data_IF_174956759440
#
_entry.id   IF_174956759440
#
_cell.length_a   1.000
_cell.length_b   1.000
_cell.length_c   1.000
_cell.angle_alpha   90.00
_cell.angle_beta   90.00
_cell.angle_gamma   90.00
#
_symmetry.space_group_name_H-M   'P 1'
#
loop_
_entity.id
_entity.type
_entity.pdbx_description
1 polymer ?
#
# COMPACT_ATOMS: atom_id res chain seq x y z
N UNK A 1 32.96 17.31 -17.47
CA UNK A 1 32.88 18.65 -16.43
C UNK A 1 31.98 18.79 -15.55
N UNK A 2 31.69 17.98 -14.44
CA UNK A 2 31.12 17.96 -13.34
C UNK A 2 30.72 18.77 -12.68
N UNK A 3 29.52 19.56 -12.48
CA UNK A 3 29.41 20.26 -11.76
C UNK A 3 28.50 19.77 -10.91
N UNK A 4 29.18 19.92 -9.34
CA UNK A 4 29.13 20.06 -7.87
C UNK A 4 28.35 20.70 -7.43
N UNK A 5 26.77 20.42 -7.50
CA UNK A 5 26.11 21.49 -6.71
C UNK A 5 26.46 21.53 -5.21
N UNK A 6 26.57 22.12 -4.61
CA UNK A 6 27.05 22.76 -3.30
C UNK A 6 25.85 22.31 -2.27
N UNK A 7 25.83 21.17 -1.77
CA UNK A 7 25.29 21.16 -0.26
C UNK A 7 25.40 22.28 0.67
N UNK A 8 24.44 22.75 0.81
CA UNK A 8 24.51 24.63 1.92
C UNK A 8 24.83 23.23 3.03
N UNK A 9 25.48 23.48 3.97
CA UNK A 9 25.58 23.66 5.44
C UNK A 9 24.87 24.52 6.31
N UNK A 10 23.63 24.29 6.43
CA UNK A 10 22.72 25.06 7.18
C UNK A 10 22.68 24.71 8.91
N UNK A 11 23.02 25.37 9.46
CA UNK A 11 23.24 24.48 11.38
C UNK A 11 21.76 25.19 11.84
N UNK A 12 20.34 24.09 11.21
CA UNK A 12 19.26 24.31 12.03
C UNK A 12 19.98 23.18 13.17
N UNK A 13 19.65 23.39 15.14
CA UNK A 13 19.59 23.29 15.79
C UNK A 13 18.53 22.31 16.02
N UNK A 14 18.46 20.76 16.20
CA UNK A 14 17.31 19.73 15.90
C UNK A 14 16.66 19.70 16.91
N UNK A 15 15.36 19.68 17.58
CA UNK A 15 14.74 19.18 18.31
C UNK A 15 15.22 17.77 19.02
N UNK A 16 15.98 17.96 20.16
CA UNK A 16 15.65 16.49 20.91
C UNK A 16 14.59 15.77 21.16
N UNK A 17 14.91 14.22 20.36
CA UNK A 17 13.23 13.74 20.77
C UNK A 17 13.10 13.64 22.19
N UNK A 18 11.78 13.78 22.46
CA UNK A 18 11.57 13.33 24.16
C UNK A 18 11.79 12.19 24.50
N UNK A 19 11.69 10.97 23.83
CA UNK A 19 11.72 9.64 24.27
C UNK A 19 12.99 8.97 23.78
N UNK A 20 13.88 9.52 22.59
CA UNK A 20 14.85 8.65 22.42
C UNK A 20 16.22 9.44 22.07
N UNK A 21 16.29 10.05 23.11
CA UNK A 21 17.61 10.96 23.57
C UNK A 21 18.15 10.89 24.41
N UNK A 22 19.13 9.89 24.52
CA UNK A 22 19.60 9.04 26.11
C UNK A 22 20.76 9.92 26.09
N UNK A 23 21.49 9.68 27.68
CA UNK A 23 22.49 11.12 28.06
C UNK A 23 24.02 9.64 27.28
N UNK A 24 23.30 9.04 27.70
CA UNK A 24 24.72 7.60 27.42
C UNK A 24 24.51 6.97 26.02
N UNK A 25 23.79 7.85 25.24
CA UNK A 25 23.20 7.80 23.57
C UNK A 25 25.31 7.70 22.97
N UNK A 26 25.59 6.74 22.07
CA UNK A 26 26.85 6.79 20.98
C UNK A 26 26.61 7.20 20.20
N UNK A 27 25.59 7.83 19.67
CA UNK A 27 25.34 8.10 18.18
C UNK A 27 23.96 9.21 17.93
N UNK A 28 24.18 10.08 17.55
CA UNK A 28 23.61 11.23 17.32
C UNK A 28 22.65 11.33 15.83
N UNK A 29 21.22 10.90 15.92
CA UNK A 29 21.20 10.77 13.99
C UNK A 29 20.08 11.74 14.04
N UNK A 30 19.58 12.49 12.93
CA UNK A 30 19.01 13.45 13.17
C UNK A 30 17.70 13.00 11.55
N UNK A 31 16.60 12.72 11.63
CA UNK A 31 15.54 12.30 10.97
C UNK A 31 14.91 13.85 11.15
N UNK A 32 14.45 14.64 9.56
CA UNK A 32 13.50 15.64 9.56
C UNK A 32 14.50 16.38 10.50
N UNK A 33 13.74 17.28 11.20
CA UNK A 33 13.98 18.34 12.11
C UNK A 33 14.20 17.66 13.68
N UNK A 34 13.96 16.62 13.84
CA UNK A 34 14.50 15.51 15.11
C UNK A 34 15.83 15.13 15.43
N UNK A 35 16.36 15.31 16.37
CA UNK A 35 17.65 14.48 17.09
C UNK A 35 17.15 13.62 17.93
N UNK A 36 17.38 12.13 17.45
CA UNK A 36 17.48 10.60 18.56
C UNK A 36 18.86 10.39 18.92
N UNK A 37 19.24 11.21 20.22
CA UNK A 37 20.42 10.36 19.94
C UNK A 37 20.54 9.04 20.95
N UNK A 38 20.91 7.93 20.49
CA UNK A 38 20.74 6.75 20.35
C UNK A 38 22.05 5.57 20.41
N UNK A 39 22.18 4.39 20.97
CA UNK A 39 23.37 3.37 21.37
C UNK A 39 23.59 2.85 19.77
N UNK A 40 24.55 2.82 19.13
CA UNK A 40 25.36 2.42 17.87
C UNK A 40 25.29 0.78 18.16
N UNK A 41 25.40 0.02 18.98
CA UNK A 41 25.70 -0.89 19.52
C UNK A 41 24.23 -1.87 19.07
N UNK A 42 23.31 -1.26 19.79
CA UNK A 42 21.48 -1.88 19.68
C UNK A 42 21.76 -1.25 18.22
N UNK A 43 21.74 -0.80 17.15
CA UNK A 43 21.30 -0.52 15.87
C UNK A 43 22.37 -1.31 15.24
N UNK A 44 23.41 -1.60 15.45
CA UNK A 44 24.02 -2.75 14.91
C UNK A 44 24.02 -4.09 14.90
N UNK A 45 23.71 -4.34 15.97
CA UNK A 45 22.80 -5.48 16.59
C UNK A 45 21.79 -6.38 15.90
N UNK A 46 21.13 -5.42 15.51
CA UNK A 46 19.75 -5.39 14.08
C UNK A 46 20.23 -4.68 12.92
N UNK A 47 21.01 -4.37 12.37
CA UNK A 47 21.41 -4.15 11.01
C UNK A 47 22.96 -3.98 10.83
N UNK A 48 23.00 -4.86 9.33
CA UNK A 48 24.19 -4.90 8.55
C UNK A 48 24.68 -3.83 8.58
N UNK A 49 23.93 -2.59 7.72
CA UNK A 49 24.22 -1.49 7.37
C UNK A 49 25.26 -0.71 8.30
N UNK A 50 24.54 -0.33 9.49
CA UNK A 50 24.84 0.31 10.37
C UNK A 50 26.05 -0.41 11.18
N UNK A 51 25.60 -1.59 11.39
CA UNK A 51 27.31 -2.41 11.73
C UNK A 51 28.61 -2.28 10.45
N UNK A 52 28.81 -2.08 9.23
CA UNK A 52 29.51 -1.58 8.36
C UNK A 52 29.86 -0.42 8.59
N UNK A 53 28.60 0.36 8.37
CA UNK A 53 29.10 1.87 9.03
C UNK A 53 29.66 2.28 10.00
N UNK A 54 29.28 1.41 11.37
CA UNK A 54 30.34 1.47 12.26
C UNK A 54 31.98 1.27 12.63
N UNK A 55 32.21 0.23 11.53
CA UNK A 55 33.29 -0.46 11.48
C UNK A 55 34.39 0.25 10.54
N UNK A 56 33.68 1.40 9.72
CA UNK A 56 34.96 2.00 9.02
C UNK A 56 35.35 2.93 9.50
N UNK A 57 36.92 3.23 9.65
CA UNK A 57 37.81 3.62 10.09
C UNK A 57 38.04 5.23 10.02
N UNK A 58 37.81 6.52 10.86
CA UNK A 58 38.00 7.84 10.26
C UNK A 58 38.96 7.33 10.17
N UNK A 59 39.33 8.51 8.85
CA UNK A 59 40.24 8.90 8.23
C UNK A 59 41.05 10.26 9.14
N UNK A 60 42.77 9.56 9.45
CA UNK A 60 43.48 10.15 10.42
C UNK A 60 43.91 11.48 9.70
N UNK A 61 43.70 11.96 8.36
CA UNK A 61 44.10 12.96 7.66
C UNK A 61 43.27 14.26 7.33
N UNK A 62 42.12 14.17 8.21
CA UNK A 62 41.39 15.26 7.86
C UNK A 62 41.97 16.39 8.92
N UNK A 63 42.84 16.38 9.59
CA UNK A 63 43.36 17.79 10.30
C UNK A 63 43.73 19.07 9.06
N UNK A 64 43.42 19.40 8.19
CA UNK A 64 43.73 20.70 7.32
C UNK A 64 42.91 21.48 7.11
N UNK A 65 41.20 20.76 7.96
CA UNK A 65 40.33 21.89 8.39
C UNK A 65 40.39 22.45 9.95
N UNK A 66 39.73 23.76 10.26
CA UNK A 66 40.06 24.30 11.02
C UNK A 66 38.71 24.01 12.18
N UNK A 67 38.52 22.93 12.07
CA UNK A 67 37.71 22.58 13.13
C UNK A 67 38.14 21.24 13.21
N UNK A 68 38.38 20.93 14.49
CA UNK A 68 38.84 19.28 14.47
C UNK A 68 37.75 18.29 14.48
N UNK A 69 37.83 17.73 13.68
CA UNK A 69 36.91 16.74 12.93
C UNK A 69 36.24 15.52 13.57
N UNK A 70 35.48 16.26 13.47
CA UNK A 70 33.91 15.91 14.43
C UNK A 70 32.94 14.54 13.17
N UNK A 71 33.89 13.41 14.06
CA UNK A 71 33.18 12.22 13.49
C UNK A 71 31.77 11.99 13.48
N UNK A 72 31.22 11.97 12.15
CA UNK A 72 29.74 12.05 12.19
C UNK A 72 28.51 11.08 13.30
N UNK A 73 27.37 11.80 13.85
CA UNK A 73 26.85 11.43 14.70
C UNK A 73 27.74 11.62 16.00
N UNK A 74 28.76 12.25 16.47
CA UNK A 74 29.32 12.21 17.73
C UNK A 74 28.58 13.52 18.45
N UNK A 75 28.14 14.09 18.01
CA UNK A 75 27.12 15.45 18.76
C UNK A 75 26.35 16.00 18.10
N UNK A 76 25.28 16.76 18.49
CA UNK A 76 24.29 17.52 18.35
C UNK A 76 24.79 18.40 16.80
N UNK A 77 25.54 18.88 16.61
CA UNK A 77 26.56 19.61 15.49
C UNK A 77 26.93 19.07 14.41
N UNK A 78 27.00 17.81 14.67
CA UNK A 78 27.14 16.99 13.49
C UNK A 78 26.79 15.06 13.84
N UNK A 79 24.97 15.72 13.18
CA UNK A 79 24.40 14.14 13.84
C UNK A 79 24.70 13.51 12.04
N UNK A 80 24.53 12.29 12.23
CA UNK A 80 23.82 11.16 11.16
C UNK A 80 22.25 11.89 10.53
N UNK A 81 22.92 12.25 9.49
CA UNK A 81 21.18 12.64 8.68
C UNK A 81 20.83 11.40 7.83
N UNK A 82 19.78 11.13 7.86
CA UNK A 82 18.79 10.26 7.52
C UNK A 82 18.06 11.15 6.91
N UNK A 83 17.81 10.96 5.39
CA UNK A 83 17.10 12.00 4.34
C UNK A 83 15.93 11.11 4.49
N UNK A 84 14.72 12.01 4.06
CA UNK A 84 12.90 10.73 3.03
C UNK A 84 12.97 9.87 3.83
N UNK A 85 12.56 10.29 5.64
CA UNK A 85 11.97 9.30 6.49
C UNK A 85 11.35 10.52 7.51
N UNK A 86 9.91 9.88 8.17
CA UNK A 86 9.39 11.36 8.87
C UNK A 86 9.59 10.98 10.32
N UNK A 87 9.83 11.93 11.20
CA UNK A 87 10.25 10.88 12.51
C UNK A 87 9.52 10.49 13.31
N UNK A 88 8.06 10.42 13.05
CA UNK A 88 6.85 9.53 13.65
C UNK A 88 7.61 8.21 13.73
N UNK A 89 8.00 7.68 12.14
CA UNK A 89 8.00 6.40 11.48
C UNK A 89 9.37 6.01 12.29
N UNK A 90 10.58 6.74 12.24
CA UNK A 90 11.59 6.54 12.93
C UNK A 90 11.35 6.35 14.41
N UNK A 91 10.31 6.49 15.17
CA UNK A 91 10.28 6.59 16.44
C UNK A 91 9.04 4.77 16.57
N UNK A 92 8.18 4.22 15.51
CA UNK A 92 7.88 3.47 15.56
C UNK A 92 8.87 2.23 15.64
N UNK A 93 10.01 2.17 14.22
CA UNK A 93 11.13 1.41 14.83
C UNK A 93 11.69 1.34 15.83
N UNK A 94 11.89 2.67 17.07
CA UNK A 94 12.62 2.10 17.57
C UNK A 94 11.98 1.81 18.95
N UNK A 95 10.72 2.02 19.10
CA UNK A 95 9.95 1.42 19.76
C UNK A 95 10.05 -0.15 19.55
N UNK A 96 10.28 -0.73 18.62
CA UNK A 96 10.24 -2.24 18.39
C UNK A 96 12.11 -2.34 19.23
N UNK A 97 12.97 -1.50 18.21
CA UNK A 97 14.34 -2.00 19.70
C UNK A 97 14.45 -1.69 20.66
N UNK A 98 13.77 -1.03 21.05
CA UNK A 98 14.41 -0.14 22.32
C UNK A 98 13.56 -0.69 23.77
N UNK A 99 11.87 -0.90 23.10
CA UNK A 99 10.52 -1.56 24.33
C UNK A 99 10.83 -2.67 24.78
N UNK A 100 9.97 -2.35 25.98
CA UNK A 100 9.93 -2.86 26.90
C UNK A 100 8.79 -3.65 27.24
N UNK A 101 9.20 -4.78 28.04
CA UNK A 101 7.36 -5.43 28.45
C UNK A 101 6.51 -4.41 29.89
N UNK A 102 7.40 -3.23 30.30
CA UNK A 102 6.56 -2.22 31.04
C UNK A 102 5.73 -0.96 30.29
N UNK A 103 6.56 -0.93 28.67
CA UNK A 103 5.92 -0.32 27.94
C UNK A 103 4.38 -0.77 26.92
N UNK A 104 3.51 0.29 27.34
CA UNK A 104 2.11 -0.32 27.15
C UNK A 104 1.65 -0.62 25.50
N UNK A 105 2.53 0.86 25.00
CA UNK A 105 2.79 0.68 23.69
C UNK A 105 3.44 -0.52 23.12
N UNK A 106 4.39 -1.03 23.58
CA UNK A 106 5.54 -1.91 22.82
C UNK A 106 4.91 -3.30 23.32
N UNK A 107 4.02 -3.74 24.32
CA UNK A 107 3.46 -4.73 24.45
C UNK A 107 1.98 -5.09 23.80
N UNK A 108 0.98 -3.69 23.08
CA UNK A 108 0.18 -4.11 22.05
C UNK A 108 0.70 -4.09 20.60
N UNK A 109 1.96 -3.51 20.56
CA UNK A 109 2.90 -3.72 19.21
C UNK A 109 3.46 -5.25 18.77
N UNK A 110 3.89 -6.12 20.16
CA UNK A 110 4.95 -7.09 19.73
C UNK A 110 3.54 -8.14 20.16
N UNK A 111 2.31 -7.73 20.34
CA UNK A 111 1.34 -8.99 20.99
C UNK A 111 0.99 -10.30 20.09
N UNK A 112 1.48 -11.50 20.21
CA UNK A 112 1.53 -12.33 18.96
C UNK A 112 -0.13 -12.95 18.46
N UNK A 113 -0.76 -12.36 18.83
CA UNK A 113 -2.27 -12.68 18.79
C UNK A 113 -3.05 -11.55 18.23
N UNK A 114 -2.85 -11.11 17.38
CA UNK A 114 -3.85 -10.11 16.31
C UNK A 114 -5.51 -10.77 16.11
N UNK A 115 -6.48 -10.34 17.06
CA UNK A 115 -7.77 -10.10 16.56
C UNK A 115 -8.45 -9.49 15.91
N UNK A 116 -9.86 -8.91 15.59
CA UNK A 116 -10.19 -8.44 14.85
C UNK A 116 -10.31 -7.45 15.42
N UNK A 117 -10.49 -7.19 16.79
CA UNK A 117 -11.19 -6.17 17.64
C UNK A 117 -9.43 -4.88 17.39
N UNK A 118 -8.48 -5.48 17.64
CA UNK A 118 -7.18 -5.01 17.54
C UNK A 118 -6.55 -3.68 16.02
N UNK A 119 -7.82 -4.52 15.22
CA UNK A 119 -7.22 -4.28 13.76
C UNK A 119 -7.34 -2.99 13.72
N UNK A 120 -6.48 -1.89 13.46
CA UNK A 120 -6.72 -0.51 13.42
C UNK A 120 -5.36 0.70 12.40
N UNK A 121 -6.03 1.15 11.83
CA UNK A 121 -5.12 1.39 10.56
C UNK A 121 -4.08 1.88 11.16
N UNK A 122 -3.85 2.66 12.70
CA UNK A 122 -2.52 2.92 13.51
C UNK A 122 -1.42 1.72 13.66
N UNK A 123 -2.33 0.63 13.95
CA UNK A 123 -1.28 -0.16 14.01
C UNK A 123 -1.20 -0.86 12.78
N UNK A 124 -1.84 -0.75 11.58
CA UNK A 124 -1.24 -1.18 10.40
C UNK A 124 -0.32 -0.09 9.94
N UNK A 125 -0.23 0.93 9.72
CA UNK A 125 0.75 1.90 9.74
C UNK A 125 2.11 1.88 10.76
N UNK A 126 1.90 1.25 12.06
CA UNK A 126 2.94 0.98 13.11
C UNK A 126 3.76 -0.03 11.73
N UNK A 127 3.46 -0.85 11.25
CA UNK A 127 3.79 -2.35 11.18
C UNK A 127 4.69 -1.91 10.01
N UNK A 128 3.99 -1.51 9.01
CA UNK A 128 4.08 -0.39 7.56
C UNK A 128 5.56 -0.04 7.71
N UNK A 129 5.92 0.81 8.74
CA UNK A 129 6.62 1.99 9.03
C UNK A 129 8.20 1.09 9.26
N UNK A 130 7.99 0.00 10.55
CA UNK A 130 8.66 -0.55 10.98
C UNK A 130 9.32 -1.70 9.86
N UNK A 131 8.45 -2.09 8.64
CA UNK A 131 8.76 -2.99 7.90
C UNK A 131 9.49 -2.13 6.96
N UNK A 132 8.99 -1.23 6.32
CA UNK A 132 9.97 -0.26 5.27
C UNK A 132 10.83 0.40 5.73
N UNK A 133 11.44 0.63 7.02
CA UNK A 133 12.41 1.54 7.76
C UNK A 133 13.62 -0.13 7.72
N UNK A 134 12.97 -1.60 8.58
CA UNK A 134 13.76 -2.38 8.57
C UNK A 134 14.43 -2.80 7.51
N UNK A 135 13.69 -2.68 6.29
CA UNK A 135 13.93 -3.00 5.13
C UNK A 135 14.93 -1.89 4.33
N UNK A 136 14.96 -0.91 4.37
CA UNK A 136 15.96 0.21 4.28
C UNK A 136 17.43 0.42 5.15
N UNK A 137 17.06 -0.25 6.25
CA UNK A 137 18.32 -0.08 7.19
C UNK A 137 19.10 -2.06 7.20
N UNK A 138 18.18 -2.84 5.99
CA UNK A 138 18.97 -4.17 6.11
C UNK A 138 18.76 -5.12 7.72
N UNK A 139 17.60 -4.66 7.92
CA UNK A 139 17.48 -5.29 9.53
C UNK A 139 16.16 -6.70 9.10
N UNK A 140 16.91 -7.69 8.34
CA UNK A 140 15.82 -8.58 8.20
C UNK A 140 14.89 -9.50 8.81
N UNK A 141 15.29 -9.63 10.44
CA UNK A 141 14.60 -10.10 11.39
C UNK A 141 13.40 -9.59 11.46
N UNK A 142 13.99 -8.05 11.57
CA UNK A 142 12.57 -7.12 12.22
C UNK A 142 11.73 -7.18 11.13
N UNK A 143 12.28 -6.86 9.85
CA UNK A 143 11.41 -6.54 8.96
C UNK A 143 10.39 -8.23 8.48
N UNK A 144 11.28 -9.34 8.38
CA UNK A 144 10.14 -10.46 8.54
C UNK A 144 9.11 -10.89 9.10
N UNK A 145 9.55 -10.09 11.04
CA UNK A 145 8.49 -10.08 12.00
C UNK A 145 7.48 -8.80 11.59
N UNK A 146 7.62 -7.61 11.11
CA UNK A 146 6.83 -6.87 10.65
C UNK A 146 6.07 -7.12 9.35
N UNK A 147 6.59 -7.97 8.52
CA UNK A 147 6.01 -8.25 7.31
C UNK A 147 4.46 -9.74 7.87
N UNK A 148 4.62 -10.34 8.89
CA UNK A 148 4.24 -11.48 9.32
C UNK A 148 3.14 -10.98 10.18
N UNK A 149 3.55 -9.77 10.68
CA UNK A 149 2.35 -8.81 11.22
C UNK A 149 1.15 -8.59 10.43
N UNK A 150 2.10 -7.44 9.22
CA UNK A 150 0.83 -7.40 8.27
C UNK A 150 -0.06 -8.19 7.30
N UNK A 151 0.49 -9.37 6.95
CA UNK A 151 -0.34 -10.46 7.00
C UNK A 151 -1.63 -11.02 7.61
N UNK A 152 -1.10 -10.98 9.01
CA UNK A 152 -2.07 -11.37 9.79
C UNK A 152 -2.87 -10.29 10.22
N UNK A 153 -2.86 -9.12 10.00
CA UNK A 153 -3.70 -7.85 9.65
C UNK A 153 -4.96 -7.80 8.45
N UNK A 154 -4.38 -8.11 7.36
CA UNK A 154 -4.72 -8.36 6.52
C UNK A 154 -5.82 -9.51 6.27
N UNK A 155 -5.75 -10.45 7.20
CA UNK A 155 -7.20 -10.97 7.52
C UNK A 155 -8.14 -10.78 7.70
N UNK A 156 -8.18 -9.58 7.84
CA UNK A 156 -8.96 -9.00 8.99
C UNK A 156 -9.59 -7.72 7.54
N UNK A 157 -9.23 -7.94 6.36
CA UNK A 157 -9.23 -6.79 5.50
C UNK A 157 -10.23 -6.09 4.84
N UNK A 158 -11.91 -6.74 5.03
CA UNK A 158 -12.85 -6.17 5.18
C UNK A 158 -13.36 -4.94 5.83
N UNK A 159 -12.52 -5.33 7.49
CA UNK A 159 -12.56 -3.97 8.26
C UNK A 159 -11.67 -3.27 8.02
N UNK A 160 -10.62 -3.27 7.70
CA UNK A 160 -9.61 -2.63 7.70
C UNK A 160 -10.04 -1.70 6.09
N UNK A 161 -10.29 -2.41 5.05
CA UNK A 161 -11.08 -1.27 3.82
C UNK A 161 -11.79 -0.27 4.63
N UNK A 162 -12.75 -0.60 5.42
CA UNK A 162 -13.80 0.25 5.92
C UNK A 162 -13.60 1.31 7.23
N UNK A 163 -12.02 1.47 6.79
CA UNK A 163 -11.58 2.17 7.92
C UNK A 163 -11.12 3.42 7.02
N UNK A 164 -11.34 4.56 7.68
CA UNK A 164 -10.12 5.92 6.91
C UNK A 164 -8.50 5.90 6.66
N UNK A 165 -8.42 5.51 5.04
CA UNK A 165 -7.24 5.25 4.88
C UNK A 165 -7.06 7.04 3.97
N UNK A 166 -5.35 7.48 4.51
CA UNK A 166 -5.21 8.71 3.51
C UNK A 166 -4.85 8.55 2.59
N UNK A 167 -4.34 9.17 1.80
CA UNK A 167 -3.29 8.91 0.11
C UNK A 167 -2.29 8.81 0.64
N UNK A 168 -1.53 9.22 1.75
CA UNK A 168 -0.12 8.75 1.73
C UNK A 168 -0.04 7.28 2.67
N UNK A 169 -1.35 7.01 3.07
CA UNK A 169 -1.14 5.66 3.60
C UNK A 169 -1.41 4.59 2.47
N UNK A 170 -1.80 5.08 1.84
CA UNK A 170 -1.68 4.62 -0.15
C UNK A 170 -0.24 4.02 -0.63
N UNK A 171 0.35 5.26 -1.34
CA UNK A 171 1.39 4.90 -1.37
C UNK A 171 2.72 4.91 -0.56
N UNK A 172 2.41 4.61 0.56
CA UNK A 172 3.52 4.35 1.87
C UNK A 172 3.51 2.87 1.49
N UNK A 173 2.17 2.01 1.38
CA UNK A 173 2.00 0.92 1.53
C UNK A 173 2.39 0.25 -0.11
N UNK A 174 1.76 1.18 -0.98
CA UNK A 174 2.56 0.75 -2.20
C UNK A 174 3.80 0.88 -2.87
N UNK A 175 4.28 1.59 -1.97
CA UNK A 175 6.02 1.76 -1.95
C UNK A 175 6.38 0.60 -1.10
N UNK A 176 5.97 0.37 -0.38
CA UNK A 176 6.56 -1.06 0.67
C UNK A 176 6.18 -2.34 0.02
N UNK A 177 5.32 -2.68 -0.71
CA UNK A 177 4.55 -4.03 -1.72
C UNK A 177 5.28 -3.26 -2.61
N UNK A 178 6.11 -2.96 -3.68
CA UNK A 178 7.01 -3.07 -4.31
C UNK A 178 8.46 -3.39 -4.06
N UNK A 179 8.95 -3.33 -2.90
CA UNK A 179 10.27 -3.83 -2.48
C UNK A 179 10.03 -5.11 -2.01
N UNK A 180 9.17 -5.77 -1.65
CA UNK A 180 8.57 -7.11 -1.02
C UNK A 180 8.71 -7.72 -2.50
N UNK A 181 9.26 -9.68 -2.13
CA UNK A 181 8.51 -10.37 -2.99
C UNK A 181 8.10 -11.33 -2.60
N UNK A 182 7.17 -11.14 -1.71
CA UNK A 182 5.78 -11.97 -0.97
C UNK A 182 4.65 -11.61 -2.11
N UNK A 183 4.16 -12.04 -3.03
CA UNK A 183 3.35 -11.90 -3.73
C UNK A 183 1.84 -12.09 -3.34
N UNK A 184 1.86 -13.14 -2.17
CA UNK A 184 0.57 -13.25 -1.77
C UNK A 184 -0.08 -12.05 -0.88
N UNK A 185 1.04 -11.45 -0.64
CA UNK A 185 1.02 -9.91 0.22
C UNK A 185 0.61 -8.95 -0.73
N UNK A 186 1.30 -8.91 -1.80
CA UNK A 186 1.09 -8.21 -2.62
C UNK A 186 -0.35 -7.96 -2.89
N UNK A 187 -0.79 -9.20 -3.84
CA UNK A 187 -2.38 -9.05 -4.02
C UNK A 187 -3.44 -9.03 -3.07
N UNK A 188 -2.98 -9.29 -1.73
CA UNK A 188 -3.85 -9.05 -0.41
C UNK A 188 -3.76 -7.31 -0.15
N UNK A 189 -2.64 -6.86 0.00
CA UNK A 189 -2.12 -5.15 -0.05
C UNK A 189 -3.10 -4.42 -1.18
N UNK A 190 -2.74 -5.09 -2.38
CA UNK A 190 -3.05 -3.91 -3.69
C UNK A 190 -5.14 -3.92 -3.66
N UNK A 191 -5.56 -5.67 -3.03
CA UNK A 191 -7.09 -5.75 -3.03
C UNK A 191 -7.68 -5.06 -1.54
N UNK A 192 -7.05 -4.80 -0.42
CA UNK A 192 -7.43 -3.87 0.14
C UNK A 192 -7.77 -2.70 0.08
N UNK A 193 -6.45 -1.54 -0.78
CA UNK A 193 -6.48 -0.78 -1.18
C UNK A 193 -7.31 -0.23 -2.13
N UNK A 194 -7.72 -1.22 -2.88
CA UNK A 194 -9.08 -1.18 -3.90
C UNK A 194 -10.11 -1.22 -3.52
N UNK A 195 -10.35 -2.05 -2.37
CA UNK A 195 -12.03 -1.91 -1.30
C UNK A 195 -11.46 -0.71 -0.62
N UNK A 196 -10.99 -0.12 -0.14
CA UNK A 196 -10.81 1.22 0.77
C UNK A 196 -11.34 2.34 0.06
N UNK A 197 -10.18 2.54 -1.18
CA UNK A 197 -10.81 3.49 -2.38
C UNK A 197 -11.98 3.27 -3.07
N UNK A 198 -12.74 2.07 -3.01
CA UNK A 198 -14.47 1.54 -3.42
C UNK A 198 -15.59 2.21 -2.19
N UNK A 199 -14.53 1.94 -1.07
CA UNK A 199 -15.76 2.67 0.37
C UNK A 199 -15.21 4.08 0.31
N UNK A 200 -14.48 4.71 0.11
CA UNK A 200 -14.56 6.08 -0.59
C UNK A 200 -15.35 6.46 -1.31
N UNK A 201 -15.79 5.85 -2.22
CA UNK A 201 -16.30 5.96 -3.38
C UNK A 201 -17.93 5.96 -3.06
N UNK A 202 -18.52 4.85 -2.45
CA UNK A 202 -19.80 4.85 -1.60
C UNK A 202 -20.82 5.76 -1.65
N UNK A 203 -20.08 6.94 -0.75
CA UNK A 203 -21.04 7.99 -1.07
C UNK A 203 -21.56 8.48 -2.00
N UNK A 204 -20.47 8.63 -3.10
CA UNK A 204 -20.60 9.52 -4.07
C UNK A 204 -21.60 9.24 -5.00
N UNK A 205 -21.72 8.14 -4.98
CA UNK A 205 -23.48 7.12 -6.15
C UNK A 205 -24.45 7.54 -5.09
N UNK A 206 -24.73 8.26 -3.61
CA UNK A 206 -26.13 8.24 -3.39
C UNK A 206 -26.28 10.33 -3.18
N UNK A 207 -27.33 10.75 -3.82
CA UNK A 207 -27.33 11.92 -3.38
C UNK A 207 -27.89 12.67 -2.58
N UNK A 208 -28.57 11.57 -1.46
CA UNK A 208 -29.03 11.99 -0.22
C UNK A 208 -27.65 12.18 0.84
N UNK A 209 -26.58 11.80 0.87
CA UNK A 209 -25.52 12.10 1.75
C UNK A 209 -24.58 12.89 1.40
N UNK A 210 -25.06 14.14 0.87
CA UNK A 210 -24.27 15.52 0.57
C UNK A 210 -23.28 15.79 1.82
N UNK A 211 -23.22 15.56 3.08
CA UNK A 211 -22.22 16.53 4.12
C UNK A 211 -20.74 15.74 4.20
N UNK A 212 -21.20 14.30 3.90
CA UNK A 212 -19.83 13.11 4.13
C UNK A 212 -19.19 13.22 3.04
N UNK A 213 -20.11 13.10 1.95
CA UNK A 213 -19.62 12.93 0.49
C UNK A 213 -18.45 13.93 -0.35
N UNK A 214 -18.74 15.32 0.41
CA UNK A 214 -17.55 16.28 -0.35
C UNK A 214 -16.14 16.33 -0.15
N UNK A 215 -15.71 15.71 1.33
CA UNK A 215 -14.76 15.47 1.73
C UNK A 215 -13.90 14.27 1.05
N UNK A 216 -15.03 12.84 0.52
CA UNK A 216 -14.36 11.98 -0.40
C UNK A 216 -14.55 12.04 -1.72
N UNK A 217 -15.29 12.82 -2.01
CA UNK A 217 -15.21 12.95 -3.42
C UNK A 217 -13.60 13.89 -3.80
N UNK A 218 -13.26 14.73 -2.63
CA UNK A 218 -11.92 15.80 -2.81
C UNK A 218 -10.98 14.42 -3.11
N UNK A 219 -10.60 13.88 -2.26
CA UNK A 219 -9.83 12.64 -1.59
C UNK A 219 -9.67 11.45 -3.21
N UNK A 220 -10.77 11.20 -4.01
CA UNK A 220 -10.68 10.67 -4.73
C UNK A 220 -10.25 10.97 -6.05
N UNK A 221 -10.45 12.39 -6.27
CA UNK A 221 -10.30 13.34 -7.07
C UNK A 221 -8.97 14.05 -7.22
N UNK A 222 -8.00 13.70 -6.02
CA UNK A 222 -6.26 13.84 -5.71
C UNK A 222 -5.99 12.81 -5.95
N UNK A 223 -6.63 11.65 -5.84
CA UNK A 223 -5.97 10.20 -6.11
C UNK A 223 -5.97 9.99 -7.89
N UNK A 224 -6.76 10.51 -8.15
CA UNK A 224 -7.03 10.18 -9.94
C UNK A 224 -6.07 11.24 -9.93
N UNK A 225 -5.46 12.30 -9.53
CA UNK A 225 -4.86 13.45 -10.33
C UNK A 225 -3.29 13.44 -9.61
N UNK A 226 -2.97 12.16 -8.65
CA UNK A 226 -2.04 12.62 -8.12
C UNK A 226 -0.82 11.84 -9.35
N UNK A 227 0.14 12.84 -9.83
CA UNK A 227 1.10 12.75 -10.77
C UNK A 227 2.22 11.04 -10.93
N UNK A 228 2.41 10.43 -9.62
CA UNK A 228 2.75 9.39 -9.70
C UNK A 228 1.92 8.44 -9.47
N UNK A 229 1.30 8.28 -9.46
CA UNK A 229 0.03 7.31 -9.00
C UNK A 229 0.14 5.97 -10.64
N UNK A 230 -0.16 7.19 -11.63
CA UNK A 230 -0.29 6.55 -13.43
C UNK A 230 1.29 5.50 -13.33
N UNK A 231 2.14 5.99 -13.17
CA UNK A 231 3.56 5.12 -13.21
C UNK A 231 3.33 4.26 -12.46
N UNK A 232 3.93 4.05 -10.77
CA UNK A 232 3.80 3.53 -9.88
C UNK A 232 2.72 2.21 -10.13
N UNK A 233 1.62 2.51 -10.21
CA UNK A 233 0.83 1.28 -10.30
C UNK A 233 -0.50 2.05 -11.32
N UNK A 234 -0.52 1.33 -12.64
CA UNK A 234 -1.44 1.03 -13.79
C UNK A 234 -2.74 0.44 -13.32
N UNK A 235 -2.80 -0.59 -12.81
CA UNK A 235 -4.17 -1.09 -12.47
C UNK A 235 -4.96 -0.32 -11.39
N UNK A 236 -3.83 0.14 -10.41
CA UNK A 236 -4.97 0.93 -9.47
C UNK A 236 -5.20 2.56 -10.25
N UNK A 237 -4.47 3.11 -10.41
CA UNK A 237 -4.86 3.92 -11.32
C UNK A 237 -6.15 4.02 -12.60
N UNK A 238 -5.89 2.88 -13.34
CA UNK A 238 -7.59 2.45 -14.16
C UNK A 238 -8.46 2.23 -13.10
N UNK A 239 -8.71 1.09 -12.35
CA UNK A 239 -9.56 1.48 -10.85
C UNK A 239 -9.83 2.78 -10.51
N UNK A 240 -9.65 3.78 -10.46
CA UNK A 240 -9.71 5.13 -9.61
C UNK A 240 -10.26 5.52 -10.67
N UNK A 241 -9.65 5.08 -12.19
CA UNK A 241 -10.12 6.09 -13.49
C UNK A 241 -11.78 5.62 -13.45
N UNK A 242 -12.02 4.03 -13.09
CA UNK A 242 -13.45 3.68 -13.66
C UNK A 242 -14.13 4.21 -12.71
N UNK A 243 -13.64 4.36 -11.20
CA UNK A 243 -14.83 5.16 -10.32
C UNK A 243 -15.12 6.47 -10.78
N UNK A 244 -14.07 7.33 -11.29
CA UNK A 244 -13.93 8.59 -11.50
C UNK A 244 -15.27 8.51 -12.57
N UNK A 245 -15.25 7.98 -13.87
CA UNK A 245 -15.68 7.58 -14.54
C UNK A 245 -17.49 7.38 -14.76
N UNK A 246 -17.51 6.24 -13.57
CA UNK A 246 -18.71 5.47 -13.20
C UNK A 246 -19.54 7.05 -12.20
N UNK A 247 -18.65 7.90 -11.68
CA UNK A 247 -19.08 8.83 -10.72
C UNK A 247 -20.02 9.90 -11.80
N UNK A 248 -19.54 9.61 -13.24
CA UNK A 248 -20.49 10.97 -14.13
C UNK A 248 -20.31 12.16 -13.76
N UNK A 249 -20.54 12.88 -15.21
CA UNK A 249 -20.58 14.75 -15.09
C UNK A 249 -21.29 15.04 -14.20
N UNK A 250 -22.02 14.84 -13.14
CA UNK A 250 -22.84 15.71 -12.14
C UNK A 250 -22.39 15.60 -11.18
N UNK A 251 -21.59 14.45 -10.75
CA UNK A 251 -20.32 14.07 -9.56
C UNK A 251 -19.75 15.76 -8.81
N UNK A 252 -19.39 15.79 -7.85
CA UNK A 252 -18.64 16.84 -7.62
C UNK A 252 -16.99 16.72 -7.69
N UNK A 253 -16.67 15.47 -8.26
CA UNK A 253 -15.34 15.46 -9.00
C UNK A 253 -15.16 15.77 -10.10
N UNK A 254 -16.09 15.31 -10.66
CA UNK A 254 -16.13 16.40 -12.54
C UNK A 254 -16.48 17.26 -12.36
N UNK A 255 -16.98 18.17 -11.39
CA UNK A 255 -17.46 19.54 -11.52
C UNK A 255 -16.08 20.34 -10.56
N UNK A 256 -15.00 19.99 -10.14
CA UNK A 256 -13.28 20.32 -9.86
C UNK A 256 -12.11 20.00 -11.02
N UNK A 257 -12.78 19.27 -12.02
CA UNK A 257 -11.96 18.86 -12.84
C UNK A 257 -11.94 19.94 -14.09
N UNK A 258 -10.78 20.18 -14.91
CA UNK A 258 -10.05 21.03 -15.82
C UNK A 258 -11.51 20.55 -17.20
N UNK A 259 -11.19 21.25 -18.08
CA UNK A 259 -11.63 21.26 -19.47
C UNK A 259 -11.16 20.08 -20.13
N UNK A 260 -9.57 19.79 -20.15
CA UNK A 260 -9.48 19.28 -21.04
C UNK A 260 -9.69 17.65 -20.55
N UNK A 261 -9.06 17.67 -18.72
CA UNK A 261 -9.34 16.26 -18.15
C UNK A 261 -11.20 15.65 -18.29
N UNK A 262 -12.16 16.54 -18.55
CA UNK A 262 -13.08 16.03 -19.04
C UNK A 262 -13.76 15.80 -19.95
N UNK A 263 -12.40 16.41 -21.03
CA UNK A 263 -12.64 15.92 -22.14
C UNK A 263 -12.24 14.37 -22.50
N UNK A 264 -11.38 14.36 -22.01
CA UNK A 264 -10.60 12.50 -21.63
C UNK A 264 -11.75 11.76 -21.47
N UNK A 265 -12.88 11.83 -20.30
CA UNK A 265 -13.96 11.36 -19.49
C UNK A 265 -14.70 11.39 -20.39
N UNK A 266 -14.93 12.41 -21.06
CA UNK A 266 -16.43 11.93 -22.05
C UNK A 266 -15.83 11.12 -23.71
N UNK A 267 -14.33 11.02 -23.79
CA UNK A 267 -13.51 10.51 -24.76
C UNK A 267 -14.02 9.07 -24.60
N UNK A 268 -13.58 8.60 -23.33
CA UNK A 268 -13.75 7.59 -22.62
C UNK A 268 -14.85 6.94 -22.68
N UNK A 269 -15.98 7.83 -21.90
CA UNK A 269 -17.06 7.23 -22.11
C UNK A 269 -18.09 6.54 -23.17
N UNK A 270 -17.51 7.27 -24.41
CA UNK A 270 -17.83 6.92 -25.54
C UNK A 270 -17.47 5.44 -26.42
N UNK A 271 -16.30 5.41 -25.59
CA UNK A 271 -15.45 3.91 -25.96
C UNK A 271 -16.00 3.07 -25.25
N UNK A 272 -16.38 3.23 -23.87
CA UNK A 272 -16.82 2.13 -22.98
C UNK A 272 -18.04 2.08 -22.90
N UNK A 273 -19.10 2.40 -23.99
CA UNK A 273 -20.49 2.49 -24.17
C UNK A 273 -20.79 1.86 -25.72
N UNK A 274 -21.14 1.14 -25.72
CA UNK A 274 -21.18 -0.40 -25.29
C UNK A 274 -19.75 -0.56 -24.55
N UNK A 275 -19.75 -1.99 -23.37
CA UNK A 275 -18.44 -2.40 -23.20
C UNK A 275 -17.84 -2.67 -24.40
N UNK A 276 -16.62 -2.80 -24.15
CA UNK A 276 -15.92 -3.30 -25.56
C UNK A 276 -15.52 -4.49 -25.17
N UNK A 277 -15.48 -5.86 -26.15
CA UNK A 277 -15.49 -7.18 -25.84
C UNK A 277 -13.93 -7.52 -25.54
N UNK A 278 -12.95 -6.46 -25.83
CA UNK A 278 -11.30 -6.69 -25.61
C UNK A 278 -11.21 -6.52 -24.17
N UNK A 279 -11.83 -6.30 -23.19
CA UNK A 279 -11.91 -5.86 -21.87
C UNK A 279 -11.89 -7.34 -21.38
N UNK A 280 -10.50 -7.79 -20.64
CA UNK A 280 -10.93 -8.80 -20.02
C UNK A 280 -11.60 -9.60 -18.48
N UNK A 281 -13.01 -9.38 -18.71
CA UNK A 281 -14.01 -9.77 -18.13
C UNK A 281 -14.49 -11.11 -18.29
N UNK A 282 -14.64 -11.69 -19.19
CA UNK A 282 -14.90 -12.94 -19.87
C UNK A 282 -15.24 -14.47 -18.69
N UNK A 283 -14.25 -13.45 -17.48
CA UNK A 283 -14.23 -14.61 -16.16
C UNK A 283 -15.29 -14.68 -15.53
N UNK A 284 -16.11 -13.21 -15.82
CA UNK A 284 -16.95 -12.74 -14.92
C UNK A 284 -18.35 -13.45 -15.06
N UNK A 285 -18.08 -13.77 -16.69
CA UNK A 285 -19.69 -14.90 -17.02
C UNK A 285 -19.34 -16.22 -17.16
N UNK A 286 -17.85 -16.23 -16.97
CA UNK A 286 -17.84 -18.04 -17.20
C UNK A 286 -16.65 -18.42 -16.34
N UNK A 287 -16.89 -18.17 -15.19
CA UNK A 287 -15.95 -18.23 -14.08
C UNK A 287 -15.14 -19.47 -14.06
N UNK A 288 -15.66 -20.44 -14.69
CA UNK A 288 -14.86 -22.16 -15.09
C UNK A 288 -13.36 -21.78 -15.33
N UNK A 289 -13.15 -20.65 -16.38
CA UNK A 289 -11.51 -20.06 -16.83
C UNK A 289 -10.86 -19.92 -15.94
N UNK A 290 -11.28 -19.49 -14.53
CA UNK A 290 -10.41 -19.42 -13.23
C UNK A 290 -9.43 -21.10 -12.87
N UNK A 291 -9.97 -22.44 -13.29
CA UNK A 291 -9.99 -23.33 -12.91
C UNK A 291 -9.36 -23.73 -14.08
N UNK A 292 -9.57 -23.89 -15.40
CA UNK A 292 -8.61 -24.36 -16.22
C UNK A 292 -6.97 -24.45 -16.58
N UNK A 293 -6.91 -23.17 -16.23
CA UNK A 293 -4.99 -22.86 -16.18
C UNK A 293 -4.32 -23.35 -14.99
N UNK A 294 -4.58 -24.06 -13.91
CA UNK A 294 -3.76 -24.15 -12.54
C UNK A 294 -3.44 -25.73 -12.96
N UNK A 295 -1.86 -25.54 -13.13
CA UNK A 295 -1.29 -26.83 -13.17
C UNK A 295 -0.93 -27.90 -12.23
N UNK A 296 -1.54 -28.90 -12.77
CA UNK A 296 -1.89 -29.92 -11.79
C UNK A 296 -0.90 -30.44 -10.64
N UNK A 297 -0.02 -29.44 -10.13
CA UNK A 297 0.72 -29.83 -9.12
C UNK A 297 1.18 -30.13 -8.00
N UNK A 298 -0.36 -29.53 -7.57
CA UNK A 298 -0.75 -29.91 -5.99
C UNK A 298 -1.75 -30.69 -5.55
N UNK A 299 -1.79 -32.08 -5.73
CA UNK A 299 -2.84 -33.19 -4.93
C UNK A 299 -3.96 -32.88 -5.92
N UNK A 300 -3.84 -33.65 -6.97
CA UNK A 300 -5.03 -34.06 -8.24
C UNK A 300 -6.30 -34.30 -7.39
N UNK A 301 -6.44 -35.04 -6.39
CA UNK A 301 -7.65 -35.27 -5.77
C UNK A 301 -8.37 -34.13 -5.22
N UNK A 302 -7.96 -33.39 -4.73
CA UNK A 302 -8.45 -31.80 -3.88
C UNK A 302 -9.38 -30.97 -4.82
N UNK A 303 -8.36 -30.82 -6.49
CA UNK A 303 -8.37 -29.83 -7.33
C UNK A 303 -10.04 -29.69 -7.72
N UNK A 304 -10.56 -30.75 -8.12
CA UNK A 304 -12.20 -31.19 -8.58
C UNK A 304 -12.80 -30.52 -8.01
N UNK A 305 -12.95 -30.96 -6.67
CA UNK A 305 -14.06 -30.40 -5.61
C UNK A 305 -13.85 -29.09 -5.13
N UNK A 306 -12.33 -28.44 -5.04
CA UNK A 306 -11.97 -27.15 -4.78
C UNK A 306 -12.58 -26.42 -5.51
N UNK A 307 -12.58 -26.41 -7.12
CA UNK A 307 -12.63 -25.76 -7.96
C UNK A 307 -14.43 -25.39 -8.02
N UNK A 308 -15.09 -26.47 -8.08
CA UNK A 308 -16.62 -26.96 -8.51
C UNK A 308 -16.86 -25.59 -6.84
N UNK A 309 -16.12 -25.84 -5.22
CA UNK A 309 -17.13 -25.24 -5.11
C UNK A 309 -16.59 -23.50 -5.09
N UNK A 310 -15.49 -23.20 -5.12
CA UNK A 310 -15.23 -21.94 -5.62
C UNK A 310 -16.38 -21.36 -7.04
N UNK A 311 -16.46 -22.01 -8.02
CA UNK A 311 -16.47 -21.44 -8.94
C UNK A 311 -18.58 -21.29 -8.56
N UNK A 312 -19.13 -22.52 -7.88
CA UNK A 312 -20.34 -22.16 -7.27
C UNK A 312 -20.19 -20.85 -6.26
N UNK A 313 -19.28 -20.39 -5.67
CA UNK A 313 -19.14 -19.23 -4.94
C UNK A 313 -19.17 -17.90 -5.70
N UNK A 314 -18.27 -17.98 -6.27
CA UNK A 314 -18.11 -17.05 -7.56
C UNK A 314 -19.51 -16.88 -8.13
N UNK A 315 -20.37 -17.76 -8.58
CA UNK A 315 -21.74 -17.29 -8.93
C UNK A 315 -22.72 -16.98 -7.92
N UNK A 316 -22.45 -17.09 -6.25
CA UNK A 316 -22.99 -16.61 -5.32
C UNK A 316 -22.73 -15.22 -5.09
N UNK A 317 -21.35 -14.94 -5.22
CA UNK A 317 -21.25 -13.85 -4.90
C UNK A 317 -21.57 -12.37 -6.29
N UNK A 318 -20.70 -12.98 -7.66
CA UNK A 318 -20.84 -11.92 -8.60
C UNK A 318 -22.51 -11.78 -9.01
N UNK A 319 -23.00 -10.97 -9.19
CA UNK A 319 -24.20 -10.83 -9.79
C UNK A 319 -24.42 -10.69 -11.09
N UNK A 320 -24.38 -11.60 -12.13
CA UNK A 320 -24.03 -11.43 -13.18
C UNK A 320 -25.00 -10.90 -14.08
N UNK A 321 -26.42 -10.42 -13.56
CA UNK A 321 -27.27 -8.97 -13.90
C UNK A 321 -26.76 -7.98 -13.88
N UNK A 322 -25.83 -7.57 -13.39
CA UNK A 322 -24.98 -6.15 -13.35
C UNK A 322 -24.50 -6.13 -14.37
N UNK A 323 -23.64 -6.92 -15.24
CA UNK A 323 -22.64 -6.45 -16.60
C UNK A 323 -23.57 -6.12 -17.70
N UNK A 324 -24.91 -6.59 -17.49
CA UNK A 324 -25.76 -5.75 -19.18
C UNK A 324 -25.78 -4.79 -19.34
N UNK A 325 -26.12 -4.76 -20.75
CA UNK A 325 -25.61 -3.57 -21.31
C UNK A 325 -26.79 -2.39 -21.69
N UNK A 326 -28.25 -2.54 -20.83
CA UNK A 326 -29.38 -2.14 -20.48
C UNK A 326 -29.10 -0.24 -20.59
N UNK A 327 -28.11 -0.20 -19.60
CA UNK A 327 -28.02 1.61 -19.41
C UNK A 327 -26.63 1.63 -19.41
N UNK A 328 -26.46 2.69 -19.67
CA UNK A 328 -25.05 3.56 -20.07
C UNK A 328 -23.98 3.34 -18.85
N UNK A 329 -23.19 2.99 -18.85
CA UNK A 329 -21.93 3.06 -17.22
C UNK A 329 -22.43 1.94 -16.35
N UNK A 330 -23.46 1.39 -16.64
CA UNK A 330 -23.94 0.12 -15.61
C UNK A 330 -22.88 -0.87 -15.92
N UNK A 331 -22.39 -1.18 -16.82
CA UNK A 331 -21.32 -2.31 -16.98
C UNK A 331 -19.73 -1.82 -16.11
N UNK A 332 -19.56 -0.67 -16.16
CA UNK A 332 -18.40 0.70 -15.53
C UNK A 332 -18.28 0.41 -14.20
N UNK A 333 -19.70 0.77 -13.68
CA UNK A 333 -20.00 0.79 -12.53
C UNK A 333 -19.93 -0.65 -11.18
N UNK A 334 -20.35 -1.99 -12.57
CA UNK A 334 -19.87 -2.96 -12.00
C UNK A 334 -18.89 -3.65 -11.80
N UNK A 335 -17.70 -2.97 -12.66
CA UNK A 335 -16.19 -3.19 -12.67
C UNK A 335 -15.76 -2.68 -11.42
N UNK A 336 -16.65 -1.97 -10.77
CA UNK A 336 -15.77 -0.95 -9.47
C UNK A 336 -16.28 -1.82 -8.18
N UNK A 337 -17.11 -2.76 -8.45
CA UNK A 337 -17.42 -3.73 -7.31
C UNK A 337 -16.34 -4.99 -7.26
N UNK A 338 -15.30 -5.36 -8.54
CA UNK A 338 -14.61 -6.53 -8.33
C UNK A 338 -13.74 -6.83 -7.42
N UNK A 339 -12.90 -5.86 -6.73
CA UNK A 339 -12.43 -6.34 -5.29
C UNK A 339 -12.90 -6.30 -4.16
N UNK A 340 -14.01 -5.92 -3.79
CA UNK A 340 -15.01 -6.49 -2.91
C UNK A 340 -15.57 -7.72 -3.12
N UNK A 341 -15.98 -8.26 -4.87
CA UNK A 341 -15.96 -10.11 -4.62
C UNK A 341 -15.04 -10.50 -4.40
N UNK A 342 -13.78 -10.68 -4.30
CA UNK A 342 -12.22 -11.16 -4.36
C UNK A 342 -12.02 -11.21 -2.71
N UNK A 343 -12.32 -9.65 -1.90
CA UNK A 343 -12.28 -9.81 -0.74
C UNK A 343 -13.28 -10.88 0.36
N UNK A 344 -14.57 -10.46 0.01
CA UNK A 344 -15.43 -11.68 -0.24
C UNK A 344 -14.98 -13.53 -0.77
N UNK A 345 -14.97 -13.68 -1.50
CA UNK A 345 -13.92 -15.18 -1.81
C UNK A 345 -12.79 -15.44 -0.96
N UNK A 346 -12.02 -14.50 -0.17
CA UNK A 346 -10.67 -14.65 0.35
C UNK A 346 -11.09 -15.04 1.82
N UNK A 347 -12.29 -14.24 2.78
CA UNK A 347 -12.59 -14.27 3.82
C UNK A 347 -13.30 -15.84 3.74
N UNK A 348 -14.47 -16.06 2.77
CA UNK A 348 -14.89 -17.15 2.63
C UNK A 348 -14.04 -18.83 3.24
N UNK A 349 -14.64 -19.74 4.13
CA UNK A 349 -14.09 -20.57 4.86
C UNK A 349 -13.87 -21.54 3.98
N UNK A 350 -12.31 -21.85 4.11
CA UNK A 350 -11.30 -22.73 3.06
C UNK A 350 -12.35 -24.40 3.24
N UNK A 351 -12.04 -25.03 2.30
CA UNK A 351 -12.50 -26.41 2.30
C UNK A 351 -12.07 -27.05 3.21
N UNK A 352 -10.94 -26.78 3.33
CA UNK A 352 -9.33 -27.47 4.18
C UNK A 352 -8.25 -26.36 4.46
N UNK A 353 -7.83 -26.40 6.01
CA UNK A 353 -7.20 -25.69 5.99
C UNK A 353 -4.96 -25.99 5.45
N UNK A 354 -5.42 -27.32 4.73
CA UNK A 354 -3.81 -27.78 4.33
C UNK A 354 -4.11 -27.14 2.75
N UNK A 355 -5.42 -27.20 2.25
CA UNK A 355 -5.78 -27.15 0.94
C UNK A 355 -4.85 -25.84 0.09
N UNK A 356 -3.89 -25.21 -0.57
CA UNK A 356 -3.85 -24.41 -1.20
C UNK A 356 -4.31 -23.96 -2.74
N UNK A 357 -5.48 -24.66 -3.40
CA UNK A 357 -6.37 -24.94 -4.66
C UNK A 357 -7.48 -23.05 -4.35
N UNK A 358 -7.81 -22.68 -3.42
CA UNK A 358 -8.04 -21.57 -3.23
C UNK A 358 -7.14 -19.74 -3.05
N UNK A 359 -6.27 -20.43 -2.52
CA UNK A 359 -5.36 -18.85 -2.72
C UNK A 359 -4.46 -19.18 -4.33
N UNK A 360 -4.48 -20.63 -5.09
CA UNK A 360 -3.88 -20.12 -6.12
C UNK A 360 -5.28 -19.52 -7.10
N UNK A 361 -6.35 -20.04 -6.95
CA UNK A 361 -7.68 -19.09 -7.54
C UNK A 361 -7.70 -18.07 -7.25
N UNK A 362 -7.54 -17.37 -5.91
CA UNK A 362 -7.57 -16.03 -6.04
C UNK A 362 -6.68 -15.43 -6.37
N UNK A 363 -5.23 -15.72 -6.90
CA UNK A 363 -4.12 -15.03 -7.34
C UNK A 363 -4.87 -14.99 -9.08
N UNK A 364 -5.36 -15.66 -9.21
CA UNK A 364 -5.80 -16.26 -10.99
C UNK A 364 -6.71 -14.70 -10.82
N UNK A 365 -7.62 -14.65 -10.28
CA UNK A 365 -9.03 -13.40 -9.78
C UNK A 365 -7.91 -12.25 -9.56
N UNK A 366 -6.94 -12.51 -8.93
CA UNK A 366 -5.65 -11.12 -9.02
C UNK A 366 -5.43 -10.51 -10.30
N UNK A 367 -4.78 -11.48 -10.67
CA UNK A 367 -3.94 -11.34 -11.93
C UNK A 367 -5.07 -10.62 -13.18
N UNK A 368 -6.49 -11.57 -13.17
CA UNK A 368 -7.44 -10.83 -14.32
C UNK A 368 -8.21 -9.32 -13.69
N UNK A 369 -8.05 -9.44 -12.52
CA UNK A 369 -7.92 -7.63 -11.60
C UNK A 369 -7.15 -6.66 -12.60
N UNK A 370 -5.87 -6.87 -11.67
CA UNK A 370 -4.88 -6.27 -12.60
C UNK A 370 -4.94 -6.09 -14.48
N UNK A 371 -5.00 -7.24 -14.91
CA UNK A 371 -4.76 -7.21 -16.56
C UNK A 371 -5.92 -6.11 -16.75
N UNK A 372 -7.44 -6.25 -16.33
CA UNK A 372 -8.57 -5.73 -16.48
C UNK A 372 -8.57 -3.85 -16.20
N UNK A 373 -8.07 -3.84 -15.52
CA UNK A 373 -7.89 -2.58 -14.74
C UNK A 373 -6.41 -1.53 -15.26
N UNK A 374 -5.59 -2.44 -15.57
CA UNK A 374 -3.88 -1.91 -16.60
C UNK A 374 -4.70 -1.82 -18.08
N UNK A 375 -5.81 -2.36 -18.69
CA UNK A 375 -6.27 -1.77 -19.97
C UNK A 375 -7.42 -1.02 -19.78
N UNK A 376 -7.48 -0.49 -18.69
CA UNK A 376 -8.80 0.58 -18.11
C UNK A 376 -7.92 1.66 -18.56
N UNK A 377 -6.91 1.38 -18.26
CA UNK A 377 -5.67 2.66 -18.05
C UNK A 377 -5.35 3.08 -19.08
N UNK A 378 -4.90 2.33 -20.33
CA UNK A 378 -4.26 2.51 -21.27
C UNK A 378 -5.89 3.22 -21.95
N UNK A 379 -6.96 2.92 -22.09
CA UNK A 379 -7.97 3.41 -22.96
C UNK A 379 -7.99 4.53 -22.05
N UNK A 380 -7.59 5.11 -21.15
CA UNK A 380 -7.66 6.60 -20.92
C UNK A 380 -6.31 7.53 -20.91
N UNK A 381 -5.50 6.72 -21.35
CA UNK A 381 -4.29 7.16 -21.83
C UNK A 381 -4.09 7.73 -23.79
N UNK A 382 -5.22 7.05 -24.12
CA UNK A 382 -5.25 6.84 -25.69
C UNK A 382 -6.05 8.11 -25.80
N UNK A 383 -7.09 8.48 -24.93
CA UNK A 383 -8.24 9.34 -25.17
C UNK A 383 -7.18 10.92 -25.15
N UNK A 384 -7.52 11.20 -26.73
CA UNK A 384 -7.02 12.83 -27.33
C UNK A 384 -5.85 12.71 -27.46
N UNK A 385 -4.79 11.45 -28.17
CA UNK A 385 -3.94 11.14 -28.23
C UNK A 385 -3.94 11.25 -29.90
#
# INVERSE_FOLDING_TARGET
MDTIETITKAPALGLRDGNYYFEDGSIVIRVEHILFKIHRSLLASHSELFEGMFQIPVPQDSKESDSPGEVDGATDKSPVVIPDIKAAQFRNLLLYIYGTTSNTEYRALVQDTIDESACTPTLFRRYLDIASLAQRFCMAVIESWALKQLKKLLRFSKKLSGLPWSNSDIFDSLAYSSLTFDQEFQHDLHNLICCSVYNCYLPCLDPSRKRSGRSLSTRLGQLYNHPTLKQQDPALFGFVFCMVLSAGYQSSIWQGMTRDERAKLYAAQTQLTPLPSTLPIGWVQNPSELSSSIPNESRPSCFSSCSQNFVQKVNQIIKRGEFVEELPLRGITAMCKLPTYRQQLAESPKPSNECVCTLKMLEKIDLKLDALFTELAEIHYNCLD
#
